data_IF_957303015364
#
_entry.id   IF_957303015364
#
_cell.length_a   1.000
_cell.length_b   1.000
_cell.length_c   1.000
_cell.angle_alpha   90.00
_cell.angle_beta   90.00
_cell.angle_gamma   90.00
#
_symmetry.space_group_name_H-M   'P 1'
#
loop_
_entity.id
_entity.type
_entity.pdbx_description
1 polymer ?
#
# COMPACT_ATOMS: atom_id res chain seq x y z
N UNK A 1 -39.36 16.28 1.41
CA UNK A 1 -38.68 17.32 0.96
C UNK A 1 -37.76 17.45 2.45
N UNK A 2 -38.03 17.84 4.06
CA UNK A 2 -36.76 17.93 4.48
C UNK A 2 -35.86 16.94 4.41
N UNK A 3 -35.78 15.97 4.52
CA UNK A 3 -34.66 14.57 4.25
C UNK A 3 -33.69 14.76 3.03
N UNK A 4 -34.50 14.92 2.22
CA UNK A 4 -33.58 15.63 0.87
C UNK A 4 -33.01 16.93 0.59
N UNK A 5 -33.47 17.57 1.77
CA UNK A 5 -32.76 19.14 1.64
C UNK A 5 -31.67 18.99 2.66
N UNK A 6 -31.85 18.43 3.64
CA UNK A 6 -31.15 18.29 4.77
C UNK A 6 -29.84 17.44 4.05
N UNK A 7 -29.80 16.38 3.07
CA UNK A 7 -28.66 15.79 2.61
C UNK A 7 -27.94 16.65 1.53
N UNK A 8 -28.88 17.38 1.00
CA UNK A 8 -27.77 18.55 -0.04
C UNK A 8 -27.30 19.31 0.75
N UNK A 9 -27.76 19.88 2.30
CA UNK A 9 -26.97 20.66 3.12
C UNK A 9 -26.05 19.96 3.67
N UNK A 10 -25.68 18.74 3.98
CA UNK A 10 -24.53 18.16 4.38
C UNK A 10 -24.08 17.78 3.13
N UNK A 11 -24.08 17.49 1.97
CA UNK A 11 -23.01 17.19 0.94
C UNK A 11 -22.52 18.56 0.74
N UNK A 12 -23.02 20.05 0.72
CA UNK A 12 -22.79 20.96 0.62
C UNK A 12 -21.35 21.20 1.56
N UNK A 13 -21.99 21.05 2.85
CA UNK A 13 -20.95 21.08 4.19
C UNK A 13 -19.75 20.21 3.72
N UNK A 14 -19.91 19.27 3.29
CA UNK A 14 -18.51 18.00 3.20
C UNK A 14 -17.83 18.60 2.35
N UNK A 15 -18.23 19.18 0.89
CA UNK A 15 -17.75 19.63 -0.14
C UNK A 15 -16.97 20.58 -0.05
N UNK A 16 -17.53 21.89 1.17
CA UNK A 16 -17.03 23.09 1.89
C UNK A 16 -15.37 22.81 2.65
N UNK A 17 -15.99 21.88 3.59
CA UNK A 17 -14.65 21.19 4.29
C UNK A 17 -13.60 20.74 3.43
N UNK A 18 -13.83 20.01 2.53
CA UNK A 18 -12.82 19.29 1.36
C UNK A 18 -12.38 20.38 0.18
N UNK A 19 -12.78 21.60 0.05
CA UNK A 19 -11.84 22.33 0.16
C UNK A 19 -11.38 23.32 0.54
N UNK A 20 -11.75 23.63 1.73
CA UNK A 20 -10.67 24.09 3.04
C UNK A 20 -9.51 23.36 3.48
N UNK A 21 -9.94 22.01 3.10
CA UNK A 21 -8.18 21.06 3.71
C UNK A 21 -7.68 21.16 2.89
N UNK A 22 -7.98 21.53 1.38
CA UNK A 22 -7.43 21.12 0.39
C UNK A 22 -6.52 22.52 0.12
N UNK A 23 -6.85 23.77 0.27
CA UNK A 23 -6.49 25.10 0.69
C UNK A 23 -5.59 24.85 1.72
N UNK A 24 -5.51 24.31 2.66
CA UNK A 24 -4.22 23.91 4.00
C UNK A 24 -3.11 23.25 3.07
N UNK A 25 -3.68 21.88 2.76
CA UNK A 25 -2.50 21.03 2.54
C UNK A 25 -1.84 21.52 0.97
N UNK A 26 -2.23 22.20 0.52
CA UNK A 26 -1.53 22.14 -0.84
C UNK A 26 -0.04 23.00 -0.25
N UNK A 27 0.07 24.26 0.32
CA UNK A 27 0.99 24.59 0.71
C UNK A 27 2.00 23.55 1.84
N UNK A 28 1.44 22.86 2.73
CA UNK A 28 1.95 22.91 3.71
C UNK A 28 3.16 20.98 2.65
N UNK A 29 1.91 20.68 1.55
CA UNK A 29 2.96 19.64 0.72
C UNK A 29 4.03 20.36 0.47
N UNK A 30 3.66 21.50 -0.60
CA UNK A 30 4.79 21.88 -1.23
C UNK A 30 6.11 22.31 -0.39
N UNK A 31 5.57 22.87 0.88
CA UNK A 31 7.13 23.07 1.57
C UNK A 31 7.74 21.72 1.86
N UNK A 32 7.21 20.97 2.29
CA UNK A 32 7.65 19.57 2.80
C UNK A 32 8.43 18.99 1.22
N UNK A 33 8.02 19.33 -0.22
CA UNK A 33 8.71 18.57 -1.10
C UNK A 33 9.83 19.58 -1.47
N UNK A 34 9.69 21.55 -1.20
CA UNK A 34 11.23 22.15 -0.93
C UNK A 34 12.01 21.98 -0.38
N UNK A 35 11.86 21.32 1.20
CA UNK A 35 12.90 20.89 1.76
C UNK A 35 13.62 19.90 1.58
N UNK A 36 12.70 18.94 0.59
CA UNK A 36 13.00 17.65 -0.11
C UNK A 36 14.31 18.10 -1.29
N UNK A 37 13.94 19.15 -1.64
CA UNK A 37 14.68 19.37 -2.64
C UNK A 37 14.31 19.30 -4.26
N UNK A 38 12.69 18.85 -3.88
CA UNK A 38 11.97 18.04 -5.03
C UNK A 38 11.16 19.51 -6.05
N UNK A 39 11.08 19.72 -6.68
CA UNK A 39 10.19 20.63 -7.71
C UNK A 39 9.52 19.81 -9.20
N UNK A 40 9.19 20.56 -9.65
CA UNK A 40 8.41 20.05 -10.71
C UNK A 40 9.14 19.73 -11.73
N UNK A 41 10.29 19.97 -12.23
CA UNK A 41 11.35 19.55 -13.05
C UNK A 41 12.10 18.66 -12.20
N UNK A 42 12.43 18.22 -11.11
CA UNK A 42 13.20 16.95 -10.77
C UNK A 42 12.56 15.92 -11.20
N UNK A 43 13.58 14.71 -11.94
CA UNK A 43 13.61 13.21 -12.45
C UNK A 43 13.78 12.18 -11.72
N UNK A 44 13.56 11.12 -12.22
CA UNK A 44 14.33 9.87 -11.49
C UNK A 44 13.83 9.60 -10.13
N UNK A 45 12.96 9.85 -9.41
CA UNK A 45 12.83 9.76 -8.05
C UNK A 45 12.19 8.28 -7.67
N UNK A 46 12.74 8.38 -6.77
CA UNK A 46 12.36 6.79 -6.23
C UNK A 46 11.59 7.40 -4.79
N UNK A 47 10.37 6.46 -4.62
CA UNK A 47 9.30 6.80 -3.71
C UNK A 47 9.04 5.51 -3.26
N UNK A 48 9.47 5.63 -1.49
CA UNK A 48 8.75 4.46 -0.56
C UNK A 48 7.34 4.85 0.01
N UNK A 49 6.44 4.35 -0.34
CA UNK A 49 4.66 4.33 0.10
C UNK A 49 4.29 3.39 1.04
N UNK A 50 4.13 3.79 2.04
CA UNK A 50 3.26 3.53 3.18
C UNK A 50 4.92 2.97 4.18
N UNK A 51 5.97 3.87 4.41
CA UNK A 51 7.05 3.66 5.08
C UNK A 51 7.84 3.32 6.14
N UNK A 52 6.71 3.31 6.84
CA UNK A 52 6.18 3.49 8.03
C UNK A 52 8.05 3.92 9.08
N UNK A 53 7.87 2.93 9.88
CA UNK A 53 9.76 3.07 10.54
C UNK A 53 10.51 2.61 9.38
N UNK A 54 10.30 2.29 8.67
CA UNK A 54 11.37 1.06 7.74
C UNK A 54 12.06 2.07 6.37
N UNK A 55 12.30 3.41 7.08
CA UNK A 55 12.96 4.82 5.75
C UNK A 55 14.17 3.88 5.11
N UNK A 56 14.15 3.87 3.75
CA UNK A 56 14.96 4.07 2.91
C UNK A 56 15.43 4.99 2.09
N UNK A 57 17.24 4.98 2.69
CA UNK A 57 18.16 5.64 2.31
C UNK A 57 18.26 6.06 0.56
N UNK A 58 18.35 7.47 0.64
CA UNK A 58 17.74 7.71 -1.50
C UNK A 58 16.51 7.87 -1.85
N UNK A 59 15.27 7.16 -0.95
CA UNK A 59 13.88 7.36 -0.98
C UNK A 59 13.48 8.25 -0.59
N UNK A 60 12.46 8.99 -1.39
CA UNK A 60 11.50 9.61 -0.83
C UNK A 60 10.29 9.20 0.24
N UNK A 61 10.39 8.92 1.58
CA UNK A 61 10.00 8.04 2.30
C UNK A 61 8.58 8.67 3.20
N UNK A 62 7.52 8.29 2.49
CA UNK A 62 5.95 8.49 2.40
C UNK A 62 5.12 8.01 3.49
N UNK A 63 4.54 8.58 4.56
CA UNK A 63 3.28 8.10 5.13
C UNK A 63 2.57 9.30 5.93
N UNK A 64 1.80 8.75 6.60
CA UNK A 64 0.37 9.27 6.91
C UNK A 64 1.02 9.03 8.35
N UNK A 65 2.06 9.13 9.48
CA UNK A 65 2.70 8.70 10.31
C UNK A 65 3.88 10.17 9.74
N UNK A 66 4.69 10.72 11.26
CA UNK A 66 5.90 11.54 10.67
C UNK A 66 7.13 11.11 9.98
N UNK A 67 6.84 11.06 8.90
CA UNK A 67 8.03 10.52 7.68
C UNK A 67 8.46 12.04 7.02
N UNK A 68 9.15 11.79 6.00
CA UNK A 68 10.18 12.78 4.80
C UNK A 68 9.05 13.84 4.72
N UNK A 69 7.99 12.79 4.04
CA UNK A 69 7.03 13.60 2.93
C UNK A 69 5.64 13.01 3.82
N UNK A 70 4.84 13.69 5.16
CA UNK A 70 3.93 13.64 5.52
C UNK A 70 2.46 13.62 5.03
N UNK A 71 1.99 12.71 4.17
CA UNK A 71 0.61 12.95 3.98
C UNK A 71 -0.28 11.48 3.51
N UNK A 72 -1.48 11.80 3.61
CA UNK A 72 -2.40 10.63 3.01
C UNK A 72 -2.12 10.07 1.40
N UNK A 73 -1.89 9.00 1.41
CA UNK A 73 -2.13 8.63 -0.07
C UNK A 73 -3.77 8.57 -0.66
N UNK A 74 -4.76 8.97 0.23
CA UNK A 74 -6.02 8.51 -0.81
C UNK A 74 -5.85 10.10 -0.96
N UNK A 75 -5.33 11.61 -0.63
CA UNK A 75 -5.65 12.81 -1.11
C UNK A 75 -4.81 12.58 -2.41
N UNK A 76 -4.47 11.81 -2.97
CA UNK A 76 -3.41 11.57 -4.15
C UNK A 76 -1.78 12.04 -3.94
N UNK A 77 -0.89 11.72 -4.50
CA UNK A 77 0.65 11.98 -5.03
C UNK A 77 0.57 13.63 -5.08
N UNK A 78 1.61 14.03 -4.59
CA UNK A 78 1.73 15.03 -4.57
C UNK A 78 3.32 16.04 -5.95
N UNK A 79 3.17 14.57 -6.56
CA UNK A 79 3.98 14.54 -7.70
C UNK A 79 3.91 14.76 -9.12
N UNK A 80 4.25 15.37 -10.01
CA UNK A 80 3.71 15.87 -11.58
C UNK A 80 4.00 14.57 -12.29
N UNK A 81 3.49 14.15 -13.51
CA UNK A 81 3.68 12.87 -14.12
C UNK A 81 4.82 12.81 -14.88
N UNK A 82 5.21 11.42 -14.26
CA UNK A 82 6.44 10.72 -15.07
C UNK A 82 7.86 11.77 -14.64
N UNK A 83 7.94 11.81 -12.99
CA UNK A 83 8.48 12.32 -12.14
C UNK A 83 9.47 11.26 -11.64
N UNK A 84 9.10 9.77 -11.15
CA UNK A 84 9.45 8.85 -10.69
C UNK A 84 10.07 7.78 -11.40
N UNK A 85 11.07 7.36 -10.97
CA UNK A 85 11.47 6.19 -11.93
C UNK A 85 11.16 4.47 -11.19
N UNK A 86 11.59 4.90 -9.48
CA UNK A 86 10.66 3.88 -8.97
C UNK A 86 9.64 4.00 -7.96
N UNK A 87 9.16 3.20 -8.07
CA UNK A 87 8.12 2.96 -6.79
C UNK A 87 7.62 2.16 -5.75
N UNK A 88 8.10 1.62 -4.39
CA UNK A 88 8.08 0.63 -3.61
C UNK A 88 6.84 0.77 -2.45
N UNK A 89 6.01 -0.02 -2.28
CA UNK A 89 4.98 -0.34 -1.30
C UNK A 89 5.60 -1.60 -1.03
N UNK A 90 5.07 -1.95 0.70
CA UNK A 90 5.46 -3.03 1.40
C UNK A 90 4.79 -3.18 2.68
N UNK A 91 3.22 -3.62 2.24
CA UNK A 91 2.16 -4.02 3.58
C UNK A 91 1.48 -2.99 3.59
N UNK A 92 0.95 -2.16 2.25
CA UNK A 92 -0.20 -0.84 2.61
C UNK A 92 -1.07 -0.84 1.69
N UNK A 93 -1.02 -1.91 0.55
CA UNK A 93 -2.17 -1.80 -0.38
C UNK A 93 -3.70 -2.58 0.28
N UNK A 94 -2.98 -3.51 0.79
CA UNK A 94 -4.33 -4.37 2.13
C UNK A 94 -4.80 -3.05 2.98
N UNK A 95 -4.36 -2.17 3.61
CA UNK A 95 -5.26 -1.33 4.04
C UNK A 95 -5.79 -0.07 3.48
N UNK A 96 -6.04 -0.21 2.32
CA UNK A 96 -7.12 0.18 1.52
C UNK A 96 -8.54 -0.21 0.63
N UNK A 97 -9.32 0.09 0.99
CA UNK A 97 -10.55 0.11 0.50
C UNK A 97 -10.30 -0.54 -1.41
N UNK A 98 -10.89 -1.75 -1.63
CA UNK A 98 -10.86 -2.01 -2.72
C UNK A 98 -12.43 -2.44 -3.30
N UNK A 99 -12.34 -2.07 -4.55
CA UNK A 99 -11.65 -1.36 -5.65
C UNK A 99 -10.88 0.33 -5.21
N UNK A 100 -11.95 0.94 -4.94
CA UNK A 100 -12.15 2.04 -4.98
C UNK A 100 -10.40 2.86 -4.37
N UNK A 101 -10.53 2.91 -3.49
CA UNK A 101 -8.84 3.59 -2.63
C UNK A 101 -7.52 2.95 -3.37
N UNK A 102 -7.58 1.74 -3.13
CA UNK A 102 -6.64 1.12 -3.79
C UNK A 102 -6.42 1.14 -5.48
N UNK A 103 -7.73 1.56 -6.51
CA UNK A 103 -7.19 1.91 -7.71
C UNK A 103 -7.19 3.03 -8.12
N UNK A 104 -7.66 4.21 -7.22
CA UNK A 104 -7.07 5.43 -7.04
C UNK A 104 -5.32 5.68 -6.45
N UNK A 105 -5.12 4.89 -6.10
CA UNK A 105 -3.42 4.86 -5.49
C UNK A 105 -2.73 4.08 -6.69
N UNK A 106 -3.29 3.51 -6.94
CA UNK A 106 -2.52 2.73 -8.56
C UNK A 106 -2.49 3.49 -9.51
N UNK A 107 -3.38 4.01 -9.76
CA UNK A 107 -3.58 5.40 -11.42
C UNK A 107 -2.68 6.22 -10.83
N UNK A 108 -2.87 6.62 -9.11
CA UNK A 108 -1.71 7.81 -9.38
C UNK A 108 -0.60 7.25 -9.23
N UNK A 109 0.02 6.12 -8.99
CA UNK A 109 1.10 5.67 -9.23
C UNK A 109 1.59 5.33 -10.58
N UNK A 110 1.01 4.92 -11.69
CA UNK A 110 0.90 4.92 -12.89
C UNK A 110 1.53 6.22 -13.30
N UNK A 111 0.17 7.16 -13.20
CA UNK A 111 0.83 8.77 -13.71
C UNK A 111 1.84 9.36 -13.33
N UNK A 112 2.49 9.05 -12.25
CA UNK A 112 3.96 9.95 -11.75
C UNK A 112 5.08 8.90 -11.64
N UNK A 113 5.11 7.74 -12.66
CA UNK A 113 5.90 6.62 -13.03
C UNK A 113 6.21 7.11 -14.35
N UNK A 114 7.70 7.49 -14.79
CA UNK A 114 7.89 7.79 -16.47
C UNK A 114 7.89 6.06 -17.02
N UNK A 115 8.05 6.97 -18.15
CA UNK A 115 7.57 5.70 -18.99
C UNK A 115 9.13 4.80 -18.73
N UNK A 116 8.78 3.28 -18.48
CA UNK A 116 9.47 2.36 -17.99
C UNK A 116 9.90 2.36 -16.84
N UNK A 117 9.23 3.67 -15.83
CA UNK A 117 9.27 3.46 -14.61
C UNK A 117 8.47 2.52 -14.08
N UNK A 118 9.28 1.63 -13.05
CA UNK A 118 8.87 0.18 -12.30
C UNK A 118 8.05 0.69 -11.06
N UNK A 119 7.12 0.06 -10.51
CA UNK A 119 6.44 -0.17 -8.82
C UNK A 119 6.37 -1.56 -8.79
N UNK A 120 7.04 -1.87 -7.69
CA UNK A 120 7.32 -3.04 -6.63
C UNK A 120 6.56 -2.93 -5.64
N UNK A 121 5.57 -3.77 -5.59
CA UNK A 121 4.29 -4.13 -4.42
C UNK A 121 4.71 -5.55 -3.73
N UNK A 122 4.46 -4.98 -2.58
CA UNK A 122 4.55 -6.42 -1.62
C UNK A 122 3.23 -6.07 -0.55
N UNK A 123 2.81 -7.51 -0.63
CA UNK A 123 1.10 -7.36 0.18
C UNK A 123 1.08 -8.67 0.57
N UNK A 124 0.19 -9.12 1.88
CA UNK A 124 -0.06 -10.53 1.81
C UNK A 124 -0.57 -11.51 0.91
N UNK A 125 0.43 -12.52 0.48
CA UNK A 125 -0.31 -13.57 -0.30
C UNK A 125 -1.40 -14.48 0.41
N UNK A 126 -3.15 -13.89 0.01
CA UNK A 126 -4.10 -14.59 0.20
C UNK A 126 -3.99 -16.34 -0.05
N UNK A 127 -3.71 -16.29 -1.29
CA UNK A 127 -3.49 -17.60 -1.91
C UNK A 127 -2.96 -18.72 -0.90
N UNK A 128 -1.13 -18.30 -0.34
CA UNK A 128 -0.63 -19.24 0.27
C UNK A 128 -1.53 -19.49 1.69
N UNK A 129 -1.93 -18.86 2.13
CA UNK A 129 -3.24 -18.41 3.38
C UNK A 129 -4.25 -19.27 3.02
N UNK A 130 -4.71 -19.16 2.20
CA UNK A 130 -5.90 -20.26 1.88
C UNK A 130 -5.13 -21.78 1.53
N UNK A 131 -4.47 -22.15 1.30
CA UNK A 131 -3.49 -23.01 0.66
C UNK A 131 -3.39 -23.81 2.45
N UNK A 132 -2.69 -23.04 3.34
CA UNK A 132 -2.60 -23.35 5.12
C UNK A 132 -3.82 -23.56 5.34
N UNK A 133 -4.40 -22.98 5.26
CA UNK A 133 -5.91 -23.43 5.91
C UNK A 133 -6.53 -24.59 5.36
N UNK A 134 -6.77 -25.25 4.14
CA UNK A 134 -7.06 -26.31 3.41
C UNK A 134 -6.11 -27.78 3.73
N UNK A 135 -4.82 -27.35 3.93
CA UNK A 135 -3.78 -28.37 4.43
C UNK A 135 -3.64 -28.46 6.00
N UNK A 136 -4.61 -28.02 6.68
CA UNK A 136 -4.49 -27.49 8.01
C UNK A 136 -3.37 -27.33 8.82
N UNK A 137 -2.76 -26.58 7.97
CA UNK A 137 -1.07 -25.96 8.37
C UNK A 137 -1.15 -25.11 9.66
N UNK A 138 -0.86 -25.98 11.30
CA UNK A 138 -0.96 -25.22 12.15
C UNK A 138 0.01 -24.47 12.38
N UNK A 139 1.30 -24.27 12.29
CA UNK A 139 2.54 -24.22 11.82
C UNK A 139 2.84 -22.78 10.61
N UNK A 140 2.19 -23.08 9.93
CA UNK A 140 1.91 -21.68 9.57
C UNK A 140 0.96 -20.43 10.27
N UNK A 141 0.09 -20.85 10.84
CA UNK A 141 -0.88 -19.20 11.50
C UNK A 141 0.03 -19.61 13.04
N UNK A 142 0.23 -20.18 13.54
CA UNK A 142 0.97 -19.88 15.05
C UNK A 142 2.59 -19.07 14.72
N UNK A 143 3.06 -19.77 13.69
CA UNK A 143 4.48 -19.08 13.49
C UNK A 143 4.03 -17.11 13.18
N UNK A 144 3.17 -16.97 12.64
CA UNK A 144 2.34 -15.61 11.72
C UNK A 144 2.00 -15.30 13.02
N UNK A 145 1.61 -15.50 14.24
CA UNK A 145 0.78 -15.19 15.53
C UNK A 145 2.49 -14.62 16.37
N UNK A 146 3.57 -15.37 16.23
CA UNK A 146 4.71 -15.15 16.79
C UNK A 146 5.55 -14.15 16.31
N UNK A 147 5.16 -14.11 15.00
CA UNK A 147 6.03 -12.79 14.27
C UNK A 147 5.11 -11.19 14.37
N UNK A 148 3.65 -11.34 14.70
CA UNK A 148 3.01 -10.50 14.67
C UNK A 148 1.98 -9.86 16.14
N UNK A 149 1.90 -10.91 17.29
CA UNK A 149 1.77 -11.04 18.26
C UNK A 149 -0.36 -10.77 17.75
N UNK A 150 -0.51 -11.22 17.22
CA UNK A 150 -2.03 -11.13 16.75
C UNK A 150 -2.74 -12.24 17.19
N UNK A 151 -3.07 -12.52 18.60
CA UNK A 151 -4.12 -13.77 18.80
C UNK A 151 -3.81 -13.61 20.10
N UNK A 152 -4.41 -14.73 21.24
CA UNK A 152 -3.91 -15.22 22.51
C UNK A 152 -3.51 -16.69 22.26
N UNK A 153 -3.31 -17.32 21.27
CA UNK A 153 -3.01 -18.69 20.46
C UNK A 153 -4.61 -19.31 21.15
N UNK A 154 -5.39 -18.91 21.41
CA UNK A 154 -6.76 -20.19 21.13
C UNK A 154 -7.71 -19.35 20.25
N UNK A 155 -7.32 -19.09 19.32
CA UNK A 155 -7.94 -18.18 18.05
C UNK A 155 -7.80 -19.51 17.35
N UNK A 156 -9.05 -19.61 16.41
CA UNK A 156 -9.51 -20.87 15.28
C UNK A 156 -8.53 -20.76 14.02
N UNK A 157 -8.19 -21.77 13.20
CA UNK A 157 -7.94 -21.32 11.78
C UNK A 157 -8.85 -20.50 10.95
N UNK A 158 -9.60 -20.63 11.16
CA UNK A 158 -10.67 -19.30 10.61
C UNK A 158 -10.58 -18.03 11.31
N UNK A 159 -10.60 -17.74 12.38
CA UNK A 159 -10.30 -16.74 13.08
C UNK A 159 -8.56 -16.02 12.46
N UNK A 160 -7.80 -16.48 12.17
CA UNK A 160 -6.49 -16.63 12.08
C UNK A 160 -6.71 -16.01 10.81
N UNK A 161 -7.33 -17.21 9.47
CA UNK A 161 -7.39 -16.73 8.25
C UNK A 161 -7.87 -15.45 7.93
N UNK A 162 -9.21 -15.31 8.65
CA UNK A 162 -10.00 -13.82 8.39
C UNK A 162 -8.99 -12.42 9.28
N UNK A 163 -8.38 -12.77 10.22
CA UNK A 163 -7.32 -11.86 10.67
C UNK A 163 -6.31 -11.20 9.62
N UNK A 164 -6.00 -12.51 8.70
CA UNK A 164 -5.14 -12.09 7.68
C UNK A 164 -5.70 -11.65 6.82
N UNK A 165 -6.90 -11.98 6.06
CA UNK A 165 -7.11 -11.51 4.95
C UNK A 165 -8.43 -10.04 5.18
N UNK A 166 -8.29 -9.49 6.32
CA UNK A 166 -8.74 -8.39 6.55
C UNK A 166 -9.95 -8.05 7.39
N UNK A 167 -10.23 -9.06 7.94
CA UNK A 167 -11.36 -9.00 9.42
C UNK A 167 -10.71 -8.71 11.35
N UNK A 168 -10.43 -8.03 10.86
CA UNK A 168 -9.80 -7.83 12.55
C UNK A 168 -10.47 -7.52 13.44
N UNK A 169 -10.37 -8.10 14.84
CA UNK A 169 -11.58 -7.76 15.67
C UNK A 169 -11.51 -6.60 16.39
N UNK A 170 -10.44 -6.00 16.50
CA UNK A 170 -10.73 -4.67 17.06
C UNK A 170 -11.26 -3.41 16.53
N UNK A 171 -12.22 -2.65 16.96
CA UNK A 171 -12.58 -1.13 16.18
C UNK A 171 -11.71 -0.34 16.81
N UNK A 172 -10.69 -0.04 17.14
CA UNK A 172 -10.21 0.31 17.63
C UNK A 172 -8.37 0.94 16.42
N UNK A 173 -8.60 -0.56 15.70
CA UNK A 173 -7.48 -0.62 14.76
C UNK A 173 -7.69 -0.65 13.47
N UNK A 174 -8.66 0.25 13.33
CA UNK A 174 -9.86 0.18 11.95
C UNK A 174 -8.67 0.86 10.75
N UNK A 175 -7.52 1.57 11.65
CA UNK A 175 -7.27 2.48 10.51
C UNK A 175 -5.85 1.55 9.80
N UNK A 176 -5.41 0.56 11.01
CA UNK A 176 -4.35 -0.50 10.80
C UNK A 176 -5.28 -1.77 10.05
N UNK A 177 -6.35 -2.19 10.01
CA UNK A 177 -7.11 -3.41 9.89
C UNK A 177 -6.27 -3.45 8.46
N UNK A 178 -6.39 -4.87 8.05
CA UNK A 178 -6.63 -4.84 6.36
C UNK A 178 -8.07 -4.80 6.29
N UNK A 179 -8.44 -4.24 5.15
CA UNK A 179 -9.78 -4.24 4.41
C UNK A 179 -9.95 -4.93 3.14
N UNK A 180 -8.73 -5.28 2.56
CA UNK A 180 -8.90 -6.35 1.52
C UNK A 180 -7.65 -6.98 1.52
N UNK A 181 -8.03 -8.72 0.76
CA UNK A 181 -6.72 -9.15 0.38
C UNK A 181 -5.89 -9.70 -1.00
N UNK A 182 -4.95 -10.04 -1.17
CA UNK A 182 -4.71 -9.94 -2.41
C UNK A 182 -4.18 -11.10 -2.69
N UNK A 183 -4.31 -12.04 -3.94
CA UNK A 183 -3.76 -13.26 -4.86
C UNK A 183 -3.39 -12.37 -5.76
N UNK A 184 -2.23 -13.02 -6.72
CA UNK A 184 -1.79 -12.69 -7.89
C UNK A 184 -2.45 -12.25 -9.03
N UNK A 185 -3.71 -13.04 -9.36
CA UNK A 185 -4.61 -12.62 -10.55
C UNK A 185 -5.44 -11.21 -10.30
N UNK A 186 -5.32 -11.03 -8.37
CA UNK A 186 -6.69 -10.41 -8.10
C UNK A 186 -5.35 -8.75 -8.11
N UNK A 187 -3.97 -9.07 -7.83
CA UNK A 187 -3.57 -8.05 -7.81
C UNK A 187 -2.89 -7.36 -9.65
N UNK A 188 -2.62 -8.19 -10.11
CA UNK A 188 -2.88 -8.20 -11.60
C UNK A 188 -3.72 -7.38 -12.84
N UNK A 189 -5.30 -7.86 -12.08
CA UNK A 189 -6.49 -7.16 -12.76
C UNK A 189 -6.10 -5.91 -11.52
N UNK A 190 -6.22 -5.30 -10.89
CA UNK A 190 -6.43 -3.82 -10.39
C UNK A 190 -5.14 -3.07 -11.12
N UNK A 191 -3.36 -3.64 -10.90
CA UNK A 191 -2.95 -3.10 -11.91
C UNK A 191 -3.11 -2.83 -13.40
N UNK A 192 -4.01 -4.01 -14.16
CA UNK A 192 -3.90 -3.43 -15.29
C UNK A 192 -5.25 -2.30 -15.42
N UNK A 193 -6.09 -2.69 -14.26
CA UNK A 193 -7.07 -1.68 -14.63
C UNK A 193 -6.53 -0.20 -14.26
N UNK A 194 -5.58 0.29 -13.54
CA UNK A 194 -4.78 1.09 -13.07
C UNK A 194 -4.04 1.66 -14.53
N UNK A 195 -4.18 0.68 -15.47
CA UNK A 195 -2.86 1.16 -16.45
C UNK A 195 -1.41 0.05 -17.01
N UNK A 196 -1.58 -0.53 -15.88
CA UNK A 196 -0.50 -1.30 -15.57
C UNK A 196 -0.43 -2.27 -17.38
N UNK A 197 0.38 -2.64 -18.23
CA UNK A 197 0.37 -3.64 -19.17
C UNK A 197 1.78 -5.04 -19.17
N UNK A 198 2.66 -4.54 -18.34
CA UNK A 198 3.64 -5.40 -17.99
C UNK A 198 3.51 -5.46 -16.64
N UNK A 199 3.22 -7.13 -16.21
CA UNK A 199 3.07 -7.19 -14.58
C UNK A 199 3.68 -8.55 -13.97
N UNK A 200 4.71 -8.67 -13.33
CA UNK A 200 5.48 -9.68 -13.23
C UNK A 200 5.38 -10.12 -11.82
N UNK A 201 4.67 -11.43 -12.00
CA UNK A 201 5.05 -12.61 -10.33
C UNK A 201 6.76 -12.47 -10.12
N UNK A 202 6.73 -11.59 -9.14
CA UNK A 202 8.27 -11.76 -8.24
C UNK A 202 8.48 -12.39 -7.32
N UNK A 203 9.73 -12.44 -6.75
CA UNK A 203 10.00 -12.89 -5.39
C UNK A 203 10.94 -12.19 -4.40
N UNK A 204 11.16 -12.59 -2.85
CA UNK A 204 11.88 -12.02 -2.54
C UNK A 204 13.34 -11.59 -2.80
N UNK A 205 13.57 -10.26 -2.72
CA UNK A 205 14.97 -9.35 -3.19
C UNK A 205 15.08 -9.57 -4.45
N UNK A 206 13.93 -10.57 -5.32
CA UNK A 206 13.98 -10.90 -6.94
C UNK A 206 13.83 -9.60 -7.88
N UNK A 207 14.35 -8.55 -7.69
CA UNK A 207 14.13 -7.50 -8.94
C UNK A 207 15.55 -7.63 -10.35
N UNK A 208 14.81 -7.58 -11.03
CA UNK A 208 16.29 -7.30 -11.90
C UNK A 208 16.21 -5.76 -12.12
N UNK A 209 15.62 -4.51 -11.40
CA UNK A 209 16.26 -3.40 -10.80
C UNK A 209 17.18 -3.51 -9.53
N UNK A 210 17.76 -3.14 -9.50
CA UNK A 210 19.16 -3.24 -7.92
C UNK A 210 18.37 -2.30 -7.02
N UNK A 211 18.23 -1.00 -7.28
CA UNK A 211 17.03 -0.24 -6.71
C UNK A 211 16.11 -0.60 -6.15
N UNK A 212 15.42 -1.90 -6.41
CA UNK A 212 14.29 -2.21 -6.13
C UNK A 212 14.17 -3.81 -4.65
N UNK A 213 15.57 -3.74 -5.26
CA UNK A 213 15.95 -5.13 -3.93
C UNK A 213 15.93 -4.89 -2.82
N UNK A 214 14.84 -4.20 -2.12
CA UNK A 214 15.18 -3.46 -0.96
C UNK A 214 14.19 -4.07 -0.10
N UNK A 215 13.29 -5.57 -0.06
CA UNK A 215 12.12 -6.35 0.40
C UNK A 215 12.34 -6.57 2.21
N UNK A 216 14.25 -6.27 2.02
CA UNK A 216 14.64 -6.88 3.17
C UNK A 216 14.75 -5.99 4.84
N UNK A 217 14.69 -4.29 4.12
CA UNK A 217 14.43 -3.74 5.17
C UNK A 217 12.67 -3.58 5.93
N UNK A 218 12.26 -4.29 5.17
CA UNK A 218 10.54 -4.78 5.91
C UNK A 218 10.72 -5.90 6.61
N UNK A 219 10.69 -5.92 8.16
CA UNK A 219 10.43 -7.30 8.77
C UNK A 219 9.04 -7.88 8.09
N UNK A 220 8.07 -7.04 7.55
CA UNK A 220 6.90 -8.66 7.66
C UNK A 220 6.91 -8.76 6.13
N UNK A 221 7.64 -8.16 4.93
CA UNK A 221 8.30 -8.91 3.98
C UNK A 221 9.03 -9.85 4.10
N UNK A 222 10.26 -9.56 4.86
CA UNK A 222 11.43 -10.73 5.43
C UNK A 222 10.73 -12.11 5.94
N UNK A 223 9.19 -11.63 6.31
CA UNK A 223 8.82 -13.18 6.94
C UNK A 223 8.39 -14.43 6.38
N UNK A 224 8.69 -15.42 6.84
CA UNK A 224 8.62 -16.43 6.09
C UNK A 224 8.57 -17.69 6.80
N UNK A 225 7.77 -19.17 6.20
CA UNK A 225 7.10 -20.25 6.66
C UNK A 225 8.01 -20.97 5.97
N UNK A 226 8.77 -21.72 6.91
CA UNK A 226 10.02 -22.80 5.45
C UNK A 226 10.64 -21.93 4.81
N UNK A 227 10.11 -22.30 3.70
CA UNK A 227 11.43 -21.71 2.59
C UNK A 227 10.21 -20.66 1.64
N UNK A 228 9.53 -20.33 2.09
CA UNK A 228 8.46 -19.42 1.64
C UNK A 228 7.92 -17.99 2.11
N UNK A 229 8.16 -16.85 1.86
CA UNK A 229 7.61 -15.71 2.42
C UNK A 229 6.11 -15.99 2.53
N UNK A 230 5.31 -15.28 3.53
CA UNK A 230 4.39 -14.95 3.35
C UNK A 230 3.35 -14.09 2.58
N UNK A 231 4.65 -13.40 2.02
CA UNK A 231 3.96 -11.85 1.27
C UNK A 231 4.15 -12.52 -0.31
N UNK A 232 3.40 -11.99 -1.29
CA UNK A 232 3.03 -12.37 -2.32
C UNK A 232 4.11 -10.70 -3.62
N UNK A 233 4.80 -10.69 -4.12
CA UNK A 233 5.70 -9.68 -4.78
C UNK A 233 5.43 -9.74 -6.26
N UNK A 234 5.42 -8.53 -6.56
CA UNK A 234 4.77 -7.70 -7.70
C UNK A 234 5.17 -6.63 -8.27
N UNK A 235 5.64 -6.87 -9.59
CA UNK A 235 6.17 -5.35 -10.39
C UNK A 235 5.40 -4.97 -11.36
N UNK A 236 4.85 -3.59 -11.75
CA UNK A 236 4.47 -3.73 -12.40
C UNK A 236 5.28 -2.44 -13.25
N UNK A 237 5.39 -2.31 -14.90
CA UNK A 237 6.12 -1.10 -15.28
C UNK A 237 5.08 -0.46 -16.37
N UNK A 238 5.21 0.88 -16.40
CA UNK A 238 4.90 1.77 -16.53
C UNK A 238 5.21 1.85 -18.16
N UNK A 239 4.35 1.68 -19.43
CA UNK A 239 5.02 1.94 -20.56
C UNK A 239 4.71 3.14 -21.45
#
# INVERSE_FOLDING_TARGET
APIQQRLADIRGQIEQRRADLQSVRGPYLMQQLQHLGVDQHSQNLQLHIGSGPYALDGWINLDVFPAQLSTNVLWGLPFVDGQCRYVFLSHLLEHLFYPTDALSLLQDIHRILEPGGVVRIVVPDIALCIQAYQDNDADFFRQRIEHWGAGDGQATRLEHFLSYAGAGPDPAWLFEAHKFGYDFETLQRALQRAGFSTIIRSQFMASTHPALQVDEHSQVASAKHGDRHYSLFVEAVRQ
#
